data_IF_371750794451
#
_entry.id   IF_371750794451
#
_cell.length_a   1.000
_cell.length_b   1.000
_cell.length_c   1.000
_cell.angle_alpha   90.00
_cell.angle_beta   90.00
_cell.angle_gamma   90.00
#
_symmetry.space_group_name_H-M   'P 1'
#
loop_
_entity.id
_entity.type
_entity.pdbx_description
1 polymer ?
#
# COMPACT_ATOMS: atom_id res chain seq x y z
N UNK A 1 -41.67 1.11 56.20
CA UNK A 1 -41.42 0.50 55.34
C UNK A 1 -40.69 2.70 54.92
N UNK A 2 -39.44 2.74 54.24
CA UNK A 2 -39.53 3.93 53.93
C UNK A 2 -39.34 4.05 52.64
N UNK A 3 -40.10 5.23 52.23
CA UNK A 3 -40.01 5.72 50.71
C UNK A 3 -39.08 5.64 50.32
N UNK A 4 -38.49 4.86 48.93
CA UNK A 4 -37.41 4.97 48.19
C UNK A 4 -37.67 6.33 47.51
N UNK A 5 -36.94 7.27 47.76
CA UNK A 5 -36.52 8.73 46.71
C UNK A 5 -36.26 8.27 45.15
N UNK A 6 -37.85 8.89 44.12
CA UNK A 6 -36.88 8.12 42.88
C UNK A 6 -36.23 9.52 42.39
N UNK A 7 -34.71 8.69 42.48
CA UNK A 7 -33.53 9.26 42.00
C UNK A 7 -33.95 9.95 40.69
N UNK A 8 -34.24 10.97 40.40
CA UNK A 8 -34.67 11.91 38.91
C UNK A 8 -33.40 11.68 38.39
N UNK A 9 -32.90 10.63 37.58
CA UNK A 9 -31.77 10.88 36.61
C UNK A 9 -31.75 11.45 35.34
N UNK A 10 -30.77 12.55 35.57
CA UNK A 10 -30.97 13.90 34.51
C UNK A 10 -29.85 13.23 33.94
N UNK A 11 -30.37 13.80 32.31
CA UNK A 11 -29.33 13.04 31.41
C UNK A 11 -28.11 14.15 31.06
N UNK A 12 -28.38 15.20 31.62
CA UNK A 12 -27.32 16.33 32.11
C UNK A 12 -26.39 15.85 33.07
N UNK A 13 -26.82 14.73 34.20
CA UNK A 13 -25.77 14.35 35.87
C UNK A 13 -25.00 13.51 35.02
N UNK A 14 -25.39 12.30 33.65
CA UNK A 14 -24.64 11.79 33.56
C UNK A 14 -23.35 12.17 32.44
N UNK A 15 -23.83 13.16 31.66
CA UNK A 15 -22.98 13.88 30.66
C UNK A 15 -21.75 14.29 31.77
N UNK A 16 -22.31 15.47 33.14
CA UNK A 16 -21.24 15.56 33.92
C UNK A 16 -20.27 14.56 34.10
N UNK A 17 -19.84 13.84 34.42
CA UNK A 17 -19.26 12.40 34.90
C UNK A 17 -18.28 11.62 33.65
N UNK A 18 -18.68 11.94 32.39
CA UNK A 18 -17.72 11.55 31.74
C UNK A 18 -16.14 11.61 32.05
N UNK A 19 -15.23 10.60 31.63
CA UNK A 19 -13.91 10.75 31.78
C UNK A 19 -13.23 11.48 30.55
N UNK A 20 -12.27 11.68 30.30
CA UNK A 20 -11.53 12.41 28.91
C UNK A 20 -11.95 11.32 28.20
N UNK A 21 -11.42 10.45 28.12
CA UNK A 21 -11.96 9.39 27.32
C UNK A 21 -12.77 8.78 27.05
N UNK A 22 -14.10 8.92 27.72
CA UNK A 22 -15.53 8.38 27.09
C UNK A 22 -15.88 9.80 25.98
N UNK A 23 -15.59 10.81 26.32
CA UNK A 23 -16.07 11.77 25.32
C UNK A 23 -15.61 11.59 24.34
N UNK A 24 -14.37 11.08 24.07
CA UNK A 24 -13.46 10.96 22.71
C UNK A 24 -14.16 9.45 22.06
N UNK A 25 -14.45 8.22 22.95
CA UNK A 25 -14.75 7.25 22.54
C UNK A 25 -16.25 7.31 21.84
N UNK A 26 -17.29 8.17 22.64
CA UNK A 26 -18.18 8.73 21.97
C UNK A 26 -18.06 9.37 20.93
N UNK A 27 -17.59 10.26 20.43
CA UNK A 27 -17.57 10.78 19.46
C UNK A 27 -16.94 10.24 18.17
N UNK A 28 -15.71 9.21 18.22
CA UNK A 28 -15.13 8.59 17.43
C UNK A 28 -15.95 7.37 16.76
N UNK A 29 -16.57 6.87 18.34
CA UNK A 29 -17.95 5.61 18.20
C UNK A 29 -19.07 6.63 17.13
N UNK A 30 -19.58 7.84 16.97
CA UNK A 30 -20.46 8.17 16.34
C UNK A 30 -19.80 8.84 15.11
N UNK A 31 -18.34 9.21 14.67
CA UNK A 31 -18.24 8.96 13.75
C UNK A 31 -18.25 7.78 12.71
N UNK A 32 -17.17 6.51 13.15
CA UNK A 32 -17.31 5.34 12.68
C UNK A 32 -18.50 4.74 12.65
N UNK A 33 -19.93 5.21 12.74
CA UNK A 33 -21.26 4.46 12.72
C UNK A 33 -21.99 5.38 11.73
N UNK A 34 -21.45 6.19 11.12
CA UNK A 34 -22.14 7.24 10.29
C UNK A 34 -23.00 8.12 10.63
N UNK A 35 -22.80 8.01 11.93
CA UNK A 35 -24.15 9.12 12.75
C UNK A 35 -23.61 10.50 13.31
N UNK A 36 -22.36 11.10 13.52
CA UNK A 36 -21.92 11.94 13.46
C UNK A 36 -22.18 13.34 11.87
N UNK A 37 -22.65 14.23 12.31
CA UNK A 37 -23.32 15.19 11.58
C UNK A 37 -22.08 15.72 10.68
N UNK A 38 -20.54 15.61 11.48
CA UNK A 38 -19.46 16.41 10.74
C UNK A 38 -19.28 15.70 9.42
N UNK A 39 -19.45 14.57 8.98
CA UNK A 39 -19.59 13.34 7.93
C UNK A 39 -20.16 14.11 6.80
N UNK A 40 -20.82 14.77 7.00
CA UNK A 40 -21.85 15.51 5.74
C UNK A 40 -20.22 16.58 4.88
N UNK A 41 -19.33 16.89 5.98
CA UNK A 41 -18.13 17.85 5.41
C UNK A 41 -16.87 17.65 5.59
N UNK A 42 -16.04 17.07 4.84
CA UNK A 42 -15.28 16.31 4.94
C UNK A 42 -13.96 17.49 5.88
N UNK A 43 -14.07 18.59 5.33
CA UNK A 43 -13.64 20.34 6.67
C UNK A 43 -13.41 19.62 7.88
N UNK A 44 -14.91 19.86 8.16
CA UNK A 44 -15.76 19.58 9.73
C UNK A 44 -15.23 18.52 10.09
N UNK A 45 -15.14 17.76 9.23
CA UNK A 45 -14.81 16.03 9.72
C UNK A 45 -13.55 16.35 10.44
N UNK A 46 -12.34 16.61 9.32
CA UNK A 46 -11.04 16.73 9.15
C UNK A 46 -10.64 17.45 10.67
N UNK A 47 -11.00 18.65 10.82
CA UNK A 47 -11.02 19.81 12.31
C UNK A 47 -11.85 19.17 13.65
N UNK A 48 -12.59 18.24 13.31
CA UNK A 48 -13.23 17.43 14.56
C UNK A 48 -12.15 16.38 15.15
N UNK A 49 -11.63 15.60 13.62
CA UNK A 49 -10.82 14.24 13.73
C UNK A 49 -9.15 14.59 14.70
N UNK A 50 -8.83 15.96 13.58
CA UNK A 50 -7.45 16.59 14.42
C UNK A 50 -7.96 17.03 16.48
N UNK A 51 -8.76 17.41 16.45
CA UNK A 51 -9.39 17.81 17.46
C UNK A 51 -9.63 16.01 18.84
N UNK A 52 -9.79 15.67 18.02
CA UNK A 52 -9.56 13.58 18.99
C UNK A 52 -8.36 13.28 18.69
N UNK A 53 -7.63 13.60 17.75
CA UNK A 53 -5.99 12.73 18.09
C UNK A 53 -5.55 13.55 18.89
N UNK A 54 -5.19 15.00 19.04
CA UNK A 54 -4.60 15.58 20.09
C UNK A 54 -4.99 15.03 21.36
N UNK A 55 -6.80 14.90 21.70
CA UNK A 55 -6.70 14.41 22.67
C UNK A 55 -7.34 13.30 23.51
N UNK A 56 -6.60 12.38 22.20
CA UNK A 56 -6.19 11.05 22.63
C UNK A 56 -4.35 11.01 23.11
N UNK A 57 -3.67 11.99 22.30
CA UNK A 57 -2.62 12.11 22.81
C UNK A 57 -1.93 12.26 24.31
N UNK A 58 -3.01 13.02 24.92
CA UNK A 58 -2.92 13.63 26.08
C UNK A 58 -3.57 12.82 27.31
N UNK A 59 -3.97 11.42 26.38
CA UNK A 59 -4.71 10.67 27.13
C UNK A 59 -3.22 9.68 28.08
N UNK A 60 -3.91 8.90 28.90
CA UNK A 60 -2.38 8.01 29.43
C UNK A 60 -2.19 6.92 28.61
N UNK A 61 -0.58 6.62 28.12
CA UNK A 61 -0.60 5.59 27.52
C UNK A 61 -1.13 4.13 27.71
N UNK A 62 -2.51 3.94 27.46
CA UNK A 62 -2.18 2.52 28.13
C UNK A 62 -3.83 1.57 27.39
N UNK A 63 -4.52 0.69 27.91
CA UNK A 63 -5.59 -0.02 27.32
C UNK A 63 -6.49 0.87 26.32
N UNK A 64 -7.14 2.03 27.12
CA UNK A 64 -7.82 3.32 26.63
C UNK A 64 -7.63 3.99 25.28
N UNK A 65 -6.39 4.55 25.06
CA UNK A 65 -5.56 5.03 23.96
C UNK A 65 -5.28 4.28 22.78
N UNK A 66 -5.37 2.90 22.84
CA UNK A 66 -5.54 1.83 21.76
C UNK A 66 -6.76 1.40 21.11
N UNK A 67 -7.74 1.83 22.28
CA UNK A 67 -9.28 1.57 21.47
C UNK A 67 -9.33 2.81 20.61
N UNK A 68 -8.91 3.76 21.58
CA UNK A 68 -9.42 5.44 21.04
C UNK A 68 -8.93 5.37 19.34
N UNK A 69 -7.16 4.95 19.48
CA UNK A 69 -7.11 4.56 17.83
C UNK A 69 -7.52 3.97 16.61
N UNK A 70 -7.69 2.60 17.54
CA UNK A 70 -8.94 1.90 16.68
C UNK A 70 -10.02 2.24 16.18
N UNK A 71 -10.58 3.33 16.94
CA UNK A 71 -11.97 4.24 16.51
C UNK A 71 -11.49 5.04 15.83
N UNK A 72 -10.51 5.98 15.87
CA UNK A 72 -9.98 6.76 15.21
C UNK A 72 -9.80 6.32 13.79
N UNK A 73 -9.27 5.00 13.75
CA UNK A 73 -8.80 4.38 12.25
C UNK A 73 -9.76 4.23 11.54
N UNK A 74 -11.18 3.68 12.21
CA UNK A 74 -12.09 3.49 10.96
C UNK A 74 -13.15 4.70 10.87
N UNK A 75 -12.48 5.91 11.17
CA UNK A 75 -13.26 7.07 11.01
C UNK A 75 -12.96 7.50 9.33
N UNK A 76 -11.42 7.00 9.00
CA UNK A 76 -11.54 7.55 7.36
C UNK A 76 -11.96 6.64 6.57
N UNK A 77 -12.76 5.78 6.39
CA UNK A 77 -14.35 5.91 5.94
C UNK A 77 -15.11 6.97 5.06
N UNK A 78 -14.80 7.80 5.57
CA UNK A 78 -16.03 8.69 5.54
C UNK A 78 -15.75 9.77 4.92
N UNK A 79 -14.07 9.57 4.81
CA UNK A 79 -13.76 11.18 3.74
C UNK A 79 -14.15 10.99 2.52
N UNK A 80 -14.32 11.96 1.86
CA UNK A 80 -15.01 12.26 0.38
C UNK A 80 -14.62 13.36 -0.49
N UNK A 81 -12.52 13.18 -0.43
CA UNK A 81 -12.43 14.35 -1.14
C UNK A 81 -12.43 13.80 -2.36
N UNK A 82 -12.71 15.21 -3.49
CA UNK A 82 -11.87 15.15 -4.91
C UNK A 82 -10.50 15.07 -4.93
N UNK A 83 -10.32 13.83 -6.28
CA UNK A 83 -8.95 13.60 -6.39
C UNK A 83 -8.02 15.11 -6.58
N UNK A 84 -8.73 16.17 -7.25
CA UNK A 84 -7.97 17.44 -7.41
C UNK A 84 -7.72 18.15 -6.26
N UNK A 85 -8.35 17.97 -4.98
CA UNK A 85 -8.38 18.75 -3.70
C UNK A 85 -6.63 18.01 -3.04
N UNK A 86 -5.53 17.86 -3.87
CA UNK A 86 -4.58 16.85 -3.56
C UNK A 86 -4.12 17.40 -1.73
N UNK A 87 -3.58 18.65 -1.96
CA UNK A 87 -3.20 19.38 -0.70
C UNK A 87 -4.11 18.78 0.26
N UNK A 88 -5.59 18.89 0.52
CA UNK A 88 -5.86 18.43 1.63
C UNK A 88 -6.40 16.71 1.82
N UNK A 89 -5.58 15.93 0.48
CA UNK A 89 -5.74 14.49 0.96
C UNK A 89 -4.55 14.55 1.63
N UNK A 90 -3.28 14.70 1.18
CA UNK A 90 -2.41 15.11 2.18
C UNK A 90 -2.35 15.29 3.28
N UNK A 91 -2.90 16.55 3.86
CA UNK A 91 -3.46 16.78 5.23
C UNK A 91 -4.03 15.59 6.22
N UNK A 92 -5.16 14.68 5.11
CA UNK A 92 -5.42 13.73 5.93
C UNK A 92 -4.65 12.42 5.96
N UNK A 93 -3.77 12.40 5.11
CA UNK A 93 -3.13 11.12 4.52
C UNK A 93 -1.99 11.37 6.49
N UNK A 94 -1.66 12.60 6.04
CA UNK A 94 -0.48 12.88 7.60
C UNK A 94 -1.63 12.63 9.16
N UNK A 95 -2.35 12.83 9.04
CA UNK A 95 -3.36 13.00 10.21
C UNK A 95 -3.00 11.33 10.23
N UNK A 96 -3.78 10.54 9.40
CA UNK A 96 -3.90 8.92 9.93
C UNK A 96 -2.52 8.14 9.94
N UNK A 97 -1.56 8.73 9.30
CA UNK A 97 -0.04 8.09 9.21
C UNK A 97 0.48 8.42 10.76
N UNK A 98 -0.13 9.35 11.16
CA UNK A 98 0.31 9.81 12.81
C UNK A 98 -0.23 8.98 13.80
N UNK A 99 -1.48 8.86 13.51
CA UNK A 99 -2.15 7.67 14.15
C UNK A 99 -1.86 6.30 13.78
N UNK A 100 -1.42 5.67 12.78
CA UNK A 100 -0.86 4.35 12.57
C UNK A 100 0.30 4.45 13.46
N UNK A 101 1.44 5.53 13.29
CA UNK A 101 2.61 5.42 14.16
C UNK A 101 1.92 5.57 15.77
N UNK A 102 1.43 5.93 16.05
CA UNK A 102 1.25 6.40 17.42
C UNK A 102 0.27 4.69 17.67
N UNK A 103 -0.61 4.09 16.79
CA UNK A 103 -1.06 2.98 17.33
C UNK A 103 -0.11 1.65 17.49
N UNK A 104 0.84 1.66 16.35
CA UNK A 104 1.95 0.50 16.58
C UNK A 104 2.78 0.75 17.74
N UNK A 105 3.26 2.20 18.38
CA UNK A 105 4.00 2.35 18.96
C UNK A 105 3.78 1.49 20.74
N UNK A 106 2.12 2.27 20.82
CA UNK A 106 1.18 1.68 21.73
C UNK A 106 1.03 0.42 21.70
N UNK A 107 1.40 -0.43 20.75
CA UNK A 107 0.45 -1.81 20.63
C UNK A 107 2.13 -2.94 20.65
N UNK A 108 3.05 -2.52 20.16
CA UNK A 108 4.57 -2.45 21.15
C UNK A 108 4.54 -2.76 22.33
N UNK A 109 3.92 -1.68 22.64
CA UNK A 109 4.63 -1.43 24.40
C UNK A 109 3.41 -2.32 25.18
N UNK A 110 2.45 -2.49 24.25
CA UNK A 110 1.28 -3.19 25.17
C UNK A 110 1.94 -4.69 25.71
N UNK A 111 1.43 -4.98 27.11
CA UNK A 111 2.00 -6.48 27.65
C UNK A 111 0.51 -7.34 26.79
N UNK A 112 -1.01 -6.73 27.03
CA UNK A 112 -2.35 -7.54 26.98
C UNK A 112 -2.31 -7.61 24.94
N UNK A 113 -1.46 -8.71 24.74
CA UNK A 113 -1.54 -9.15 23.57
C UNK A 113 -2.69 -9.30 22.59
N UNK A 114 -3.80 -10.25 23.67
CA UNK A 114 -4.75 -10.45 22.85
C UNK A 114 -5.76 -9.26 22.72
N UNK A 115 -5.23 -8.51 23.55
CA UNK A 115 -6.64 -7.09 23.07
C UNK A 115 -5.54 -6.40 21.91
N UNK A 116 -4.37 -6.82 21.45
CA UNK A 116 -3.84 -5.65 20.62
C UNK A 116 -4.61 -6.68 19.18
N UNK A 117 -4.43 -7.75 19.47
CA UNK A 117 -4.96 -9.53 18.01
C UNK A 117 -6.75 -8.48 18.09
N UNK A 118 -7.42 -8.22 19.13
CA UNK A 118 -8.62 -8.44 18.83
C UNK A 118 -9.46 -6.65 18.82
N UNK A 119 -8.68 -5.99 18.52
CA UNK A 119 -8.47 -4.57 17.92
C UNK A 119 -7.71 -5.09 16.49
N UNK A 120 -7.07 -5.39 16.16
CA UNK A 120 -6.63 -5.71 14.95
C UNK A 120 -7.77 -6.36 14.35
N UNK A 121 -8.13 -7.56 14.81
CA UNK A 121 -9.38 -8.33 14.33
C UNK A 121 -10.60 -7.31 13.67
N UNK A 122 -11.01 -6.22 14.64
CA UNK A 122 -11.76 -5.47 14.60
C UNK A 122 -11.76 -4.36 13.37
N UNK A 123 -10.23 -4.01 13.82
CA UNK A 123 -10.16 -2.89 12.40
C UNK A 123 -10.32 -3.78 10.94
N UNK A 124 -10.01 -5.20 10.54
CA UNK A 124 -9.63 -5.56 9.25
C UNK A 124 -11.53 -6.29 9.08
N UNK A 125 -12.08 -6.61 9.92
CA UNK A 125 -13.46 -6.67 9.65
C UNK A 125 -14.42 -5.12 9.49
N UNK A 126 -13.87 -4.20 9.75
CA UNK A 126 -14.48 -2.97 9.61
C UNK A 126 -13.72 -2.05 8.51
N UNK A 127 -13.16 -3.10 7.45
CA UNK A 127 -12.27 -2.37 6.32
C UNK A 127 -13.37 -2.37 4.98
N UNK A 128 -12.63 -0.99 4.78
CA UNK A 128 -14.17 -0.66 3.51
C UNK A 128 -13.14 -0.36 2.18
N UNK A 129 -12.12 -0.15 2.29
CA UNK A 129 -11.68 0.24 0.73
C UNK A 129 -10.28 -0.31 1.11
N UNK A 130 -9.51 -0.89 -0.36
CA UNK A 130 -7.86 -1.08 -0.24
C UNK A 130 -7.07 -0.28 -0.19
N UNK A 131 -7.50 0.87 -0.33
CA UNK A 131 -6.68 2.06 0.02
C UNK A 131 -6.64 3.03 1.27
N UNK A 132 -7.60 2.97 2.28
CA UNK A 132 -8.29 3.58 3.79
C UNK A 132 -7.31 3.28 4.54
N UNK A 133 -6.58 4.25 5.49
CA UNK A 133 -5.36 4.53 6.47
C UNK A 133 -5.06 3.13 7.39
N UNK A 134 -6.38 2.45 7.10
CA UNK A 134 -5.78 0.85 7.71
C UNK A 134 -5.09 0.14 7.18
N UNK A 135 -4.49 0.44 5.34
CA UNK A 135 -3.42 -0.54 5.00
C UNK A 135 -2.03 -0.54 5.79
N UNK A 136 -2.05 0.93 5.68
CA UNK A 136 -0.89 1.17 6.55
C UNK A 136 -0.25 0.83 7.85
N UNK A 137 -1.83 0.45 8.50
CA UNK A 137 -1.51 -0.32 9.68
C UNK A 137 -1.02 -1.70 9.92
N UNK A 138 -1.74 -1.95 8.68
CA UNK A 138 -1.07 -3.68 8.40
C UNK A 138 -0.38 -4.44 7.54
N UNK A 139 0.34 -2.83 6.82
CA UNK A 139 1.86 -3.21 6.40
C UNK A 139 2.68 -3.22 7.70
N UNK A 140 2.26 -2.34 8.49
CA UNK A 140 3.46 -2.06 9.59
C UNK A 140 3.06 -3.01 10.61
N UNK A 141 2.18 -4.13 10.59
CA UNK A 141 2.03 -5.37 11.52
C UNK A 141 3.10 -5.83 12.17
N UNK A 142 3.85 -6.31 11.54
CA UNK A 142 5.22 -6.52 12.13
C UNK A 142 5.78 -5.92 13.19
N UNK A 143 6.02 -4.47 13.03
CA UNK A 143 6.76 -3.94 14.03
C UNK A 143 5.88 -4.05 15.16
N UNK A 144 4.75 -4.53 15.68
CA UNK A 144 4.08 -4.76 17.01
C UNK A 144 3.41 -6.19 17.36
N UNK A 145 3.09 -7.18 16.44
CA UNK A 145 2.78 -8.61 16.81
C UNK A 145 4.16 -9.56 16.04
N UNK A 146 3.86 -10.65 16.56
CA UNK A 146 4.73 -11.82 16.50
C UNK A 146 4.38 -12.42 15.46
N UNK A 147 4.70 -13.87 14.12
CA UNK A 147 4.39 -14.29 13.30
C UNK A 147 3.05 -15.08 13.60
N UNK A 148 3.36 -16.03 15.36
CA UNK A 148 2.71 -16.64 15.67
C UNK A 148 0.92 -15.90 16.16
N UNK A 149 1.24 -14.28 16.40
CA UNK A 149 0.07 -13.82 16.82
C UNK A 149 -0.43 -13.05 15.24
N UNK A 150 0.07 -12.73 14.13
CA UNK A 150 -0.50 -12.55 12.81
C UNK A 150 -1.38 -13.70 12.42
N UNK A 151 -0.60 -15.18 12.66
CA UNK A 151 -1.42 -16.32 11.98
C UNK A 151 -2.81 -16.13 12.91
N UNK A 152 -2.36 -16.18 14.07
CA UNK A 152 -3.82 -16.59 15.03
C UNK A 152 -4.89 -15.22 14.92
N UNK A 153 -4.11 -14.06 14.65
CA UNK A 153 -5.28 -13.17 14.03
C UNK A 153 -6.05 -13.47 12.55
N UNK A 154 -5.18 -13.69 11.60
CA UNK A 154 -5.92 -14.25 10.30
C UNK A 154 -6.27 -15.93 10.46
N UNK A 155 -6.29 -16.58 11.35
CA UNK A 155 -7.26 -17.73 11.70
C UNK A 155 -8.92 -17.35 12.18
N UNK A 156 -8.93 -16.80 12.96
CA UNK A 156 -9.35 -15.84 13.75
C UNK A 156 -10.50 -14.91 12.67
N UNK A 157 -10.05 -14.43 11.94
CA UNK A 157 -10.84 -13.53 10.73
C UNK A 157 -11.47 -14.59 9.76
N UNK A 158 -10.99 -15.56 9.41
CA UNK A 158 -10.95 -16.27 8.49
C UNK A 158 -12.08 -17.13 9.11
N UNK A 159 -12.31 -17.61 10.26
CA UNK A 159 -13.34 -18.28 11.06
C UNK A 159 -14.58 -17.24 10.79
N UNK A 160 -14.37 -15.89 11.01
CA UNK A 160 -15.57 -15.13 11.13
C UNK A 160 -16.42 -15.01 9.86
N UNK A 161 -15.59 -14.73 8.59
CA UNK A 161 -15.97 -15.01 7.22
C UNK A 161 -16.30 -16.40 7.00
N UNK A 162 -16.43 -17.25 7.76
CA UNK A 162 -16.99 -18.73 7.56
C UNK A 162 -18.18 -18.77 8.33
N UNK A 163 -18.59 -17.69 9.14
CA UNK A 163 -19.79 -18.02 10.17
C UNK A 163 -20.50 -17.01 9.44
N UNK A 164 -20.41 -15.61 9.06
CA UNK A 164 -20.66 -14.60 9.09
C UNK A 164 -20.50 -14.12 7.29
N UNK A 165 -21.74 -13.81 6.88
CA UNK A 165 -21.79 -13.25 5.54
C UNK A 165 -21.98 -11.86 5.59
N UNK A 166 -20.19 -11.00 5.13
CA UNK A 166 -20.25 -9.75 5.14
C UNK A 166 -20.15 -8.89 3.74
N UNK A 167 -20.80 -7.45 4.11
CA UNK A 167 -21.13 -6.82 3.02
C UNK A 167 -19.38 -6.60 2.29
N UNK A 168 -18.49 -6.53 3.05
CA UNK A 168 -17.26 -5.91 2.75
C UNK A 168 -16.18 -6.66 2.76
N UNK A 169 -16.63 -8.53 2.43
CA UNK A 169 -15.98 -9.52 2.69
C UNK A 169 -14.74 -9.22 1.47
N UNK A 170 -14.46 -8.69 0.60
CA UNK A 170 -13.49 -8.71 -0.38
C UNK A 170 -12.37 -7.81 0.67
N UNK A 171 -13.32 -6.45 0.79
CA UNK A 171 -12.18 -5.97 1.47
C UNK A 171 -11.37 -6.37 2.45
N UNK A 172 -12.15 -7.24 3.26
CA UNK A 172 -11.85 -7.97 4.70
C UNK A 172 -10.50 -8.95 3.92
N UNK A 173 -10.85 -9.79 2.68
CA UNK A 173 -10.06 -10.57 2.35
C UNK A 173 -8.71 -9.41 1.48
N UNK A 174 -8.74 -8.31 1.64
CA UNK A 174 -7.47 -7.67 0.90
C UNK A 174 -6.49 -7.21 1.99
N UNK A 175 -7.41 -6.65 3.16
CA UNK A 175 -6.54 -6.34 4.41
C UNK A 175 -5.78 -7.54 5.12
N UNK A 176 -6.60 -8.84 5.27
CA UNK A 176 -6.15 -9.81 5.80
C UNK A 176 -4.77 -10.16 4.30
N UNK A 177 -4.87 -10.13 3.57
CA UNK A 177 -3.71 -10.52 2.23
C UNK A 177 -2.52 -9.81 2.72
N UNK A 178 -2.67 -8.23 3.15
CA UNK A 178 -1.59 -7.39 3.13
C UNK A 178 -0.95 -7.62 4.48
N UNK A 179 -1.61 -7.59 5.43
CA UNK A 179 -1.07 -8.53 6.87
C UNK A 179 -0.80 -9.22 6.60
N UNK A 180 -0.72 -10.90 5.30
CA UNK A 180 0.18 -11.77 5.66
C UNK A 180 1.49 -11.39 4.40
N UNK A 181 1.07 -10.49 3.30
CA UNK A 181 2.62 -10.08 2.62
C UNK A 181 3.34 -9.31 3.49
N UNK A 182 3.10 -8.19 4.50
CA UNK A 182 4.12 -7.36 5.13
C UNK A 182 4.65 -8.38 6.55
N UNK A 183 3.97 -9.85 6.56
CA UNK A 183 4.34 -10.57 7.74
C UNK A 183 5.42 -11.64 6.74
N UNK A 184 5.25 -11.41 5.47
CA UNK A 184 6.06 -12.68 4.78
C UNK A 184 5.76 -13.68 4.65
N UNK A 185 4.84 -14.33 4.75
CA UNK A 185 4.56 -15.46 5.37
C UNK A 185 3.63 -16.13 3.95
N UNK A 186 4.53 -16.55 2.77
CA UNK A 186 3.70 -16.75 1.71
C UNK A 186 2.61 -17.72 1.70
N UNK A 187 2.91 -19.24 3.09
CA UNK A 187 1.98 -19.79 3.04
C UNK A 187 0.59 -19.46 3.75
N UNK A 188 0.55 -18.57 4.45
CA UNK A 188 -0.32 -17.87 4.84
C UNK A 188 -1.82 -17.04 3.43
N UNK A 189 -0.36 -16.38 2.87
CA UNK A 189 -0.62 -15.64 1.70
C UNK A 189 -1.51 -16.39 0.76
N UNK A 190 -0.74 -17.79 0.47
CA UNK A 190 -1.39 -18.15 -0.59
C UNK A 190 -2.92 -18.72 0.16
N UNK A 191 -2.82 -19.48 1.17
CA UNK A 191 -4.26 -19.91 1.55
C UNK A 191 -5.34 -19.31 2.27
N UNK A 192 -4.78 -17.20 2.19
CA UNK A 192 -5.99 -16.35 2.29
C UNK A 192 -6.25 -16.18 0.54
N UNK A 193 -5.85 -16.19 -0.02
CA UNK A 193 -5.85 -15.67 -1.82
C UNK A 193 -7.01 -17.00 -2.17
N UNK A 194 -6.03 -18.06 -2.13
CA UNK A 194 -7.27 -19.41 -2.48
C UNK A 194 -8.60 -19.64 -1.72
N UNK A 195 -8.74 -19.08 -0.38
CA UNK A 195 -10.13 -18.57 -0.04
C UNK A 195 -10.94 -17.54 -0.79
N UNK A 196 -10.12 -16.47 -0.59
CA UNK A 196 -10.84 -15.74 -1.61
C UNK A 196 -11.39 -16.30 -3.21
N UNK A 197 -10.20 -16.22 -3.46
CA UNK A 197 -10.72 -17.08 -4.80
C UNK A 197 -10.46 -18.36 -5.31
N UNK A 198 -11.66 -19.27 -4.68
CA UNK A 198 -11.30 -21.11 -4.74
C UNK A 198 -11.24 -21.61 -6.24
N UNK A 199 -11.64 -20.64 -7.83
CA UNK A 199 -11.24 -21.17 -9.18
C UNK A 199 -9.70 -21.31 -9.02
N UNK A 200 -8.61 -20.34 -8.53
CA UNK A 200 -7.64 -20.00 -8.84
C UNK A 200 -7.41 -19.86 -10.13
N UNK A 201 -7.89 -18.54 -10.58
CA UNK A 201 -7.58 -17.77 -11.37
C UNK A 201 -5.97 -17.40 -11.31
N UNK A 202 -5.52 -17.06 -12.91
CA UNK A 202 -4.22 -16.46 -13.16
C UNK A 202 -3.67 -15.77 -12.42
N UNK A 203 -4.25 -15.05 -12.20
CA UNK A 203 -3.74 -13.24 -11.02
C UNK A 203 -3.88 -13.95 -9.85
N UNK A 204 -4.34 -15.05 -9.62
CA UNK A 204 -4.51 -15.08 -7.61
C UNK A 204 -3.58 -16.12 -7.54
N UNK A 205 -3.12 -17.05 -8.46
CA UNK A 205 -2.19 -17.86 -8.83
C UNK A 205 -0.72 -17.34 -8.86
N UNK A 206 -0.47 -16.05 -10.03
CA UNK A 206 0.77 -15.07 -10.17
C UNK A 206 1.09 -14.59 -8.29
N UNK A 207 -0.09 -13.70 -8.06
CA UNK A 207 0.05 -13.24 -6.63
C UNK A 207 0.37 -13.79 -5.56
N UNK A 208 0.38 -15.05 -5.49
CA UNK A 208 0.92 -16.00 -4.85
C UNK A 208 1.73 -16.60 -4.83
N UNK A 209 2.35 -17.06 -5.95
CA UNK A 209 3.42 -17.08 -6.65
C UNK A 209 4.63 -16.86 -6.26
N UNK A 210 4.48 -15.22 -6.47
CA UNK A 210 5.00 -13.67 -6.22
C UNK A 210 5.35 -13.80 -4.81
N UNK A 211 4.41 -13.93 -3.96
CA UNK A 211 4.44 -14.04 -2.38
C UNK A 211 5.87 -14.87 -2.02
N UNK A 212 5.64 -15.91 -2.83
CA UNK A 212 6.74 -17.22 -2.48
C UNK A 212 8.10 -16.71 -3.10
N UNK A 213 8.51 -15.80 -4.11
CA UNK A 213 9.42 -15.77 -4.40
C UNK A 213 10.65 -14.54 -4.07
N UNK A 214 9.17 -13.44 -3.37
CA UNK A 214 9.66 -12.34 -2.21
C UNK A 214 10.47 -13.46 -1.19
N UNK A 215 9.63 -14.08 -0.74
CA UNK A 215 10.36 -15.42 0.49
C UNK A 215 11.03 -15.77 0.25
N UNK A 216 11.87 -16.29 -1.09
CA UNK A 216 12.76 -16.84 -1.75
C UNK A 216 12.60 -18.50 -1.48
N UNK A 217 11.48 -19.06 -1.12
CA UNK A 217 10.85 -20.62 -1.75
C UNK A 217 10.43 -20.40 -3.13
N UNK A 218 11.51 -20.52 -4.24
CA UNK A 218 11.63 -21.04 -5.36
C UNK A 218 10.68 -22.12 -5.90
N UNK A 219 10.87 -23.48 -4.79
CA UNK A 219 10.31 -24.31 -5.65
C UNK A 219 8.85 -24.04 -5.66
N UNK A 220 7.84 -23.45 -4.37
CA UNK A 220 6.55 -23.06 -4.25
C UNK A 220 6.74 -22.01 -5.21
N UNK A 221 6.77 -21.25 -5.73
CA UNK A 221 6.68 -20.05 -6.89
C UNK A 221 6.77 -21.01 -8.24
N UNK A 222 7.51 -21.59 -8.39
CA UNK A 222 7.33 -22.64 -9.23
C UNK A 222 6.23 -23.52 -9.48
N UNK A 223 5.94 -24.29 -8.41
CA UNK A 223 4.50 -24.60 -8.54
C UNK A 223 3.64 -24.60 -8.59
N UNK A 224 3.60 -22.97 -8.09
CA UNK A 224 2.33 -21.79 -8.62
C UNK A 224 2.28 -21.92 -9.95
N UNK A 225 3.19 -21.30 -10.68
CA UNK A 225 3.09 -20.89 -11.97
C UNK A 225 3.17 -21.92 -12.91
N UNK A 226 3.32 -23.04 -12.98
CA UNK A 226 3.28 -24.54 -13.01
C UNK A 226 1.48 -24.78 -13.62
N UNK A 227 0.50 -23.92 -12.61
CA UNK A 227 -0.97 -24.14 -12.31
C UNK A 227 -1.31 -22.88 -13.74
N UNK A 228 -0.61 -22.17 -14.06
CA UNK A 228 -1.01 -20.77 -14.78
C UNK A 228 -1.50 -20.80 -15.91
N UNK A 229 -2.64 -20.68 -16.80
CA UNK A 229 -3.06 -21.62 -17.81
C UNK A 229 -3.60 -20.59 -19.09
N UNK A 230 -2.84 -20.56 -20.09
CA UNK A 230 -3.23 -19.16 -21.27
C UNK A 230 -3.03 -17.89 -20.88
N UNK A 231 -2.69 -17.31 -19.91
CA UNK A 231 -1.86 -15.93 -19.02
C UNK A 231 -2.43 -14.85 -20.35
N UNK A 232 -3.22 -14.24 -20.39
CA UNK A 232 -2.74 -13.06 -21.72
C UNK A 232 -3.24 -11.27 -20.47
N UNK A 233 -2.85 -10.38 -21.62
CA UNK A 233 -2.76 -9.25 -21.04
C UNK A 233 -1.67 -9.14 -19.94
N UNK A 234 -2.79 -8.22 -18.89
CA UNK A 234 -1.98 -8.58 -17.27
C UNK A 234 -0.95 -8.85 -16.76
N UNK A 235 -1.48 -9.89 -17.14
CA UNK A 235 -1.24 -11.88 -16.58
C UNK A 235 -0.38 -12.23 -17.22
N UNK A 236 -0.28 -11.62 -18.12
CA UNK A 236 0.93 -13.00 -19.23
C UNK A 236 1.97 -11.73 -19.02
N UNK A 237 2.06 -10.73 -18.26
CA UNK A 237 3.43 -9.69 -18.46
C UNK A 237 3.86 -9.80 -17.03
N UNK A 238 2.69 -9.81 -15.98
CA UNK A 238 3.42 -10.45 -14.74
C UNK A 238 3.92 -11.94 -14.56
N UNK A 239 3.26 -12.65 -15.08
CA UNK A 239 3.55 -13.93 -15.76
C UNK A 239 4.78 -14.25 -15.86
N UNK A 240 5.28 -13.46 -17.47
CA UNK A 240 6.76 -13.51 -17.63
C UNK A 240 7.27 -12.68 -16.80
N UNK A 241 7.47 -11.83 -16.28
CA UNK A 241 8.09 -11.27 -15.50
C UNK A 241 8.95 -11.62 -14.21
N UNK A 242 7.69 -11.96 -13.61
CA UNK A 242 8.41 -13.07 -12.20
C UNK A 242 8.58 -14.78 -12.63
N UNK A 243 8.60 -15.24 -13.65
CA UNK A 243 8.93 -16.47 -14.66
C UNK A 243 10.83 -15.95 -14.72
N UNK A 244 10.53 -14.92 -15.04
CA UNK A 244 12.33 -14.52 -15.65
C UNK A 244 13.27 -14.21 -14.47
N UNK A 245 12.46 -13.38 -13.35
CA UNK A 245 12.79 -13.32 -11.75
C UNK A 245 13.48 -14.82 -11.04
N UNK A 246 12.55 -15.88 -11.68
CA UNK A 246 12.73 -17.06 -10.96
C UNK A 246 14.20 -18.18 -11.78
N UNK A 247 14.05 -17.54 -13.03
CA UNK A 247 15.27 -18.31 -13.63
C UNK A 247 16.42 -18.14 -13.43
N UNK A 248 16.50 -16.21 -13.25
CA UNK A 248 17.68 -16.10 -12.67
C UNK A 248 18.12 -15.95 -10.94
N UNK A 249 17.14 -16.30 -10.27
CA UNK A 249 17.60 -17.10 -9.12
C UNK A 249 17.66 -18.88 -9.15
N UNK A 250 17.29 -18.82 -10.20
CA UNK A 250 17.68 -20.34 -10.59
C UNK A 250 19.41 -21.16 -11.06
N UNK A 251 19.90 -19.53 -11.81
CA UNK A 251 20.98 -19.52 -12.48
C UNK A 251 20.94 -20.03 -13.81
N UNK A 252 19.43 -20.21 -14.23
CA UNK A 252 19.22 -19.93 -15.98
C UNK A 252 19.41 -19.18 -16.67
N UNK A 253 20.43 -18.49 -17.16
CA UNK A 253 20.79 -17.03 -17.40
C UNK A 253 19.92 -17.23 -19.04
N UNK A 254 20.47 -18.09 -19.40
CA UNK A 254 20.40 -18.18 -21.27
C UNK A 254 18.99 -17.89 -21.12
N UNK A 255 17.64 -18.67 -20.15
CA UNK A 255 16.75 -18.76 -20.44
C UNK A 255 15.98 -17.50 -20.16
N UNK A 256 16.72 -17.36 -18.94
CA UNK A 256 15.77 -15.81 -18.56
C UNK A 256 16.25 -14.78 -19.40
N UNK A 257 17.15 -14.27 -20.01
CA UNK A 257 17.69 -13.78 -21.25
C UNK A 257 16.43 -13.96 -22.66
N UNK A 258 16.02 -14.78 -23.12
CA UNK A 258 15.27 -15.15 -24.15
C UNK A 258 13.77 -14.78 -23.34
N UNK A 259 13.69 -15.05 -22.37
CA UNK A 259 12.25 -15.45 -22.07
C UNK A 259 12.18 -12.77 -21.49
N UNK A 260 13.05 -12.53 -21.15
CA UNK A 260 13.64 -11.41 -20.77
C UNK A 260 12.85 -10.34 -22.40
N UNK A 261 13.60 -10.88 -23.26
CA UNK A 261 13.82 -10.43 -24.87
C UNK A 261 12.14 -10.36 -25.38
N UNK A 262 11.91 -12.13 -24.94
CA UNK A 262 10.14 -11.87 -25.02
C UNK A 262 8.89 -11.12 -24.08
N UNK A 263 9.21 -10.74 -23.36
CA UNK A 263 8.43 -10.18 -22.04
C UNK A 263 8.71 -8.60 -22.78
N UNK A 264 10.15 -8.01 -22.91
CA UNK A 264 9.85 -6.32 -23.76
C UNK A 264 9.85 -6.50 -25.14
N UNK A 265 9.36 -7.28 -25.68
CA UNK A 265 8.35 -7.67 -26.98
C UNK A 265 7.34 -7.40 -26.86
N UNK A 266 6.77 -8.02 -26.49
CA UNK A 266 5.05 -8.26 -26.36
C UNK A 266 4.37 -6.84 -25.62
N UNK A 267 5.71 -6.11 -24.53
CA UNK A 267 5.42 -5.39 -23.05
C UNK A 267 6.49 -4.51 -23.20
N UNK A 268 6.40 -3.40 -24.32
CA UNK A 268 7.46 -2.56 -24.33
C UNK A 268 7.69 -1.70 -23.69
N UNK A 269 7.46 -1.96 -22.19
CA UNK A 269 7.42 -0.77 -21.46
C UNK A 269 9.18 -0.46 -21.09
N UNK A 270 9.36 0.69 -20.40
CA UNK A 270 10.65 1.37 -19.98
C UNK A 270 11.07 0.41 -18.72
N UNK A 271 10.26 -0.12 -17.80
CA UNK A 271 11.04 -0.92 -17.17
C UNK A 271 11.79 -2.50 -17.38
N UNK A 272 10.77 -2.67 -18.44
CA UNK A 272 11.14 -3.80 -19.17
C UNK A 272 12.49 -4.13 -19.77
N UNK A 273 12.38 -3.11 -20.27
CA UNK A 273 13.65 -2.53 -21.32
C UNK A 273 15.08 -2.36 -20.57
N UNK A 274 14.79 -1.76 -18.88
CA UNK A 274 15.61 -1.53 -18.12
C UNK A 274 16.35 -2.40 -17.50
N UNK A 275 15.41 -3.58 -17.15
CA UNK A 275 15.65 -5.14 -17.08
C UNK A 275 16.49 -5.55 -17.54
N UNK A 276 15.97 -5.61 -18.83
CA UNK A 276 16.75 -6.73 -19.80
C UNK A 276 18.42 -5.74 -20.13
N UNK A 277 18.23 -4.42 -20.22
CA UNK A 277 19.96 -3.81 -20.50
C UNK A 277 20.42 -3.98 -19.57
N UNK A 278 20.12 -4.56 -18.07
CA UNK A 278 21.34 -5.31 -17.28
C UNK A 278 21.69 -6.27 -17.22
N UNK A 279 20.98 -6.98 -18.38
CA UNK A 279 21.41 -8.63 -18.69
C UNK A 279 22.11 -8.84 -19.75
N UNK A 280 21.42 -8.11 -20.91
CA UNK A 280 22.31 -8.69 -22.01
C UNK A 280 23.63 -7.80 -22.28
N UNK A 281 24.56 -8.00 -23.55
CA UNK A 281 26.31 -7.47 -24.08
C UNK A 281 25.41 -6.06 -24.17
N UNK A 282 26.76 -5.35 -23.93
CA UNK A 282 26.98 -3.64 -24.52
C UNK A 282 26.42 -3.60 -25.40
N UNK A 283 26.85 -4.07 -26.33
CA UNK A 283 26.09 -4.11 -28.06
C UNK A 283 24.54 -4.15 -28.18
N UNK A 284 23.97 -5.41 -27.89
CA UNK A 284 22.84 -5.47 -27.61
C UNK A 284 22.08 -4.41 -26.91
N UNK A 285 22.80 -4.18 -25.83
CA UNK A 285 21.82 -2.72 -25.00
C UNK A 285 21.68 -1.61 -25.99
N UNK A 286 22.85 -1.29 -26.76
CA UNK A 286 22.64 -0.01 -27.20
C UNK A 286 21.94 -0.27 -28.46
N UNK A 287 22.04 -1.24 -29.32
CA UNK A 287 20.74 -1.98 -30.59
C UNK A 287 19.42 -1.67 -29.71
N UNK A 288 18.81 -2.33 -28.24
CA UNK A 288 17.76 -2.21 -27.88
C UNK A 288 16.89 -0.44 -27.18
N UNK A 289 18.49 0.10 -26.57
CA UNK A 289 17.68 1.48 -26.84
C UNK A 289 17.64 2.20 -27.76
N UNK A 290 18.29 1.91 -29.06
CA UNK A 290 18.12 2.48 -30.47
C UNK A 290 16.52 2.57 -31.07
N UNK A 291 16.29 1.48 -31.06
CA UNK A 291 15.01 0.56 -31.38
C UNK A 291 14.11 1.19 -30.66
N UNK A 292 14.20 1.31 -29.35
CA UNK A 292 13.20 2.20 -27.99
C UNK A 292 13.01 3.55 -28.35
N UNK A 293 14.07 4.34 -28.21
CA UNK A 293 14.06 5.94 -28.94
C UNK A 293 13.42 6.32 -30.43
N UNK A 294 13.59 4.95 -31.96
CA UNK A 294 13.17 5.50 -32.81
C UNK A 294 11.60 4.63 -33.05
N UNK A 295 11.38 3.90 -32.24
CA UNK A 295 10.02 3.12 -32.49
C UNK A 295 8.96 3.51 -31.42
N UNK A 296 9.23 3.69 -30.34
CA UNK A 296 8.42 3.54 -28.98
C UNK A 296 8.49 4.65 -28.37
N UNK A 297 8.93 5.60 -28.36
CA UNK A 297 8.99 7.54 -27.65
C UNK A 297 8.35 8.02 -28.85
N UNK A 298 7.90 8.83 -28.05
CA UNK A 298 6.70 10.21 -28.83
C UNK A 298 7.45 10.50 -28.99
N UNK A 299 6.55 12.05 -29.15
CA UNK A 299 7.14 13.76 -29.47
C UNK A 299 7.50 14.40 -28.13
N UNK A 300 6.86 13.95 -26.60
CA UNK A 300 7.02 14.51 -25.74
C UNK A 300 7.64 13.74 -24.85
N UNK A 301 9.15 14.19 -23.98
CA UNK A 301 9.64 13.80 -23.11
C UNK A 301 8.83 12.56 -22.26
N UNK A 302 9.32 11.54 -22.21
CA UNK A 302 8.99 10.28 -21.57
C UNK A 302 9.54 10.33 -19.98
N UNK A 303 9.17 10.59 -18.83
CA UNK A 303 9.61 10.50 -17.39
C UNK A 303 10.09 9.07 -17.26
N UNK A 304 9.18 8.06 -17.76
CA UNK A 304 9.55 6.91 -17.24
C UNK A 304 10.94 6.39 -18.37
N UNK A 305 11.41 6.50 -19.59
CA UNK A 305 12.48 6.87 -20.19
C UNK A 305 13.53 7.97 -19.90
N UNK A 306 13.38 9.35 -19.06
CA UNK A 306 14.21 9.25 -18.53
C UNK A 306 14.61 8.85 -17.28
N UNK A 307 14.33 8.28 -16.33
CA UNK A 307 13.97 7.42 -15.02
C UNK A 307 14.94 6.02 -15.57
N UNK A 308 14.72 6.05 -16.24
CA UNK A 308 15.13 4.21 -16.75
C UNK A 308 17.05 4.74 -17.58
N UNK A 309 17.49 5.79 -18.18
CA UNK A 309 18.48 6.51 -18.47
C UNK A 309 18.96 6.94 -17.50
N UNK A 310 18.67 6.96 -16.16
CA UNK A 310 19.87 7.41 -15.07
C UNK A 310 19.67 6.22 -14.25
N UNK A 311 18.75 4.85 -14.08
CA UNK A 311 18.61 4.38 -13.56
C UNK A 311 19.90 3.00 -14.09
N UNK A 312 20.12 3.56 -15.66
CA UNK A 312 21.15 2.95 -16.16
C UNK A 312 22.30 3.45 -16.28
N UNK A 313 22.58 4.32 -15.78
CA UNK A 313 23.94 5.47 -15.63
C UNK A 313 24.20 6.04 -17.26
N UNK A 314 22.87 5.79 -18.41
CA UNK A 314 23.40 6.15 -19.47
C UNK A 314 23.04 7.59 -19.80
N UNK A 315 23.89 8.84 -18.94
CA UNK A 315 23.55 9.92 -18.89
C UNK A 315 24.04 10.71 -20.06
N UNK A 316 25.08 10.22 -21.15
CA UNK A 316 25.40 10.96 -21.99
C UNK A 316 24.19 10.58 -23.28
N UNK A 317 23.84 9.99 -23.44
CA UNK A 317 22.26 9.22 -24.22
C UNK A 317 21.17 10.04 -23.63
N UNK A 318 21.26 10.28 -22.18
CA UNK A 318 20.21 11.22 -21.12
C UNK A 318 20.48 12.93 -21.83
N UNK A 319 21.92 13.27 -22.11
CA UNK A 319 22.01 14.44 -22.38
C UNK A 319 21.14 14.62 -23.77
N UNK A 320 21.77 13.71 -24.95
CA UNK A 320 21.67 13.98 -25.98
C UNK A 320 19.83 13.96 -26.44
N UNK A 321 19.19 13.24 -25.36
CA UNK A 321 17.41 12.74 -25.37
C UNK A 321 16.95 14.07 -24.69
N UNK A 322 17.39 14.85 -23.82
CA UNK A 322 16.89 16.04 -23.32
C UNK A 322 17.29 17.56 -24.05
N UNK A 323 18.46 17.17 -24.67
CA UNK A 323 18.45 18.58 -25.93
C UNK A 323 17.52 18.57 -27.01
N UNK A 324 17.54 17.17 -27.53
CA UNK A 324 16.37 17.03 -28.70
C UNK A 324 15.34 17.17 -28.17
N UNK A 325 14.36 17.16 -27.09
CA UNK A 325 13.15 17.69 -26.78
C UNK A 325 13.04 18.44 -25.76
N UNK A 326 13.82 19.90 -26.06
CA UNK A 326 14.35 21.00 -24.79
C UNK A 326 12.76 21.70 -24.81
N UNK A 327 12.10 21.80 -25.88
CA UNK A 327 11.12 22.51 -25.78
C UNK A 327 9.85 21.43 -25.31
N UNK A 328 9.79 20.08 -25.41
CA UNK A 328 9.29 19.67 -24.61
C UNK A 328 9.06 19.07 -22.96
N UNK A 329 10.35 19.65 -22.58
CA UNK A 329 10.26 19.60 -21.24
C UNK A 329 9.73 19.71 -20.07
N UNK A 330 9.21 21.48 -20.63
CA UNK A 330 7.98 22.18 -19.79
C UNK A 330 6.71 21.40 -19.56
N UNK A 331 6.39 20.66 -21.38
CA UNK A 331 5.00 20.01 -20.74
C UNK A 331 4.85 18.90 -19.99
N UNK A 332 6.10 18.18 -18.80
CA UNK A 332 6.15 17.37 -18.07
C UNK A 332 5.90 18.20 -16.75
N UNK A 333 5.17 17.45 -15.73
CA UNK A 333 4.51 17.64 -14.52
C UNK A 333 5.65 18.47 -13.68
N UNK A 334 5.30 19.11 -12.69
CA UNK A 334 6.28 20.00 -12.02
C UNK A 334 7.33 19.37 -11.15
N UNK A 335 6.35 18.41 -10.40
CA UNK A 335 6.80 17.52 -9.71
C UNK A 335 7.46 16.31 -10.12
N UNK A 336 7.30 15.98 -11.31
CA UNK A 336 7.65 15.09 -11.58
C UNK A 336 9.26 15.50 -12.01
N UNK A 337 9.18 16.14 -12.66
CA UNK A 337 10.44 16.95 -13.03
C UNK A 337 11.54 17.21 -11.99
N UNK A 338 11.30 17.68 -10.86
CA UNK A 338 11.53 18.22 -9.37
C UNK A 338 12.38 16.46 -9.08
N UNK A 339 11.59 16.03 -8.79
CA UNK A 339 12.00 14.16 -8.69
C UNK A 339 13.37 14.01 -9.12
N UNK A 340 12.82 14.14 -10.63
CA UNK A 340 13.68 13.24 -11.33
C UNK A 340 15.10 14.43 -11.28
N UNK A 341 15.03 15.59 -11.27
CA UNK A 341 15.98 16.62 -10.82
C UNK A 341 16.86 16.44 -9.96
N UNK A 342 16.41 16.28 -8.27
CA UNK A 342 16.71 15.31 -7.16
C UNK A 342 17.47 13.95 -7.62
N UNK A 343 16.64 13.30 -8.21
CA UNK A 343 17.76 11.90 -8.29
C UNK A 343 18.89 12.29 -9.03
N UNK A 344 18.65 12.96 -10.34
CA UNK A 344 20.17 13.44 -10.80
C UNK A 344 20.75 14.31 -10.28
N UNK A 345 20.68 15.01 -8.92
CA UNK A 345 21.70 15.50 -8.28
C UNK A 345 22.74 14.65 -7.37
N UNK A 346 22.21 13.49 -6.76
CA UNK A 346 22.07 12.17 -6.42
C UNK A 346 23.48 11.30 -7.08
N UNK A 347 23.44 11.80 -8.35
CA UNK A 347 24.13 11.49 -9.25
C UNK A 347 25.58 11.89 -9.46
N UNK A 348 25.34 12.91 -8.64
CA UNK A 348 25.94 14.21 -9.24
C UNK A 348 26.21 14.91 -10.67
N UNK A 349 24.85 14.27 -10.98
CA UNK A 349 24.77 15.20 -12.38
C UNK A 349 23.64 16.64 -12.60
N UNK A 350 24.30 17.37 -11.82
CA UNK A 350 23.85 18.88 -11.76
C UNK A 350 24.00 19.50 -12.76
N UNK A 351 24.26 18.99 -14.08
CA UNK A 351 23.98 19.42 -15.63
C UNK A 351 22.86 19.09 -16.22
N UNK A 352 22.39 18.02 -15.84
CA UNK A 352 20.78 17.24 -15.86
C UNK A 352 19.83 17.98 -15.35
N UNK A 353 20.27 17.91 -14.56
CA UNK A 353 19.45 17.86 -13.28
C UNK A 353 18.94 19.64 -13.55
N UNK A 354 20.22 20.64 -13.96
CA UNK A 354 20.01 21.58 -15.15
C UNK A 354 18.70 21.93 -15.69
N UNK A 355 18.91 21.07 -16.92
CA UNK A 355 18.31 20.95 -17.94
C UNK A 355 16.69 20.72 -17.75
N UNK A 356 16.31 20.07 -16.76
CA UNK A 356 14.99 19.43 -16.46
C UNK A 356 14.38 21.09 -15.53
N UNK A 357 15.05 21.73 -14.93
CA UNK A 357 14.68 22.58 -13.82
C UNK A 357 14.29 24.04 -14.84
N UNK A 358 15.36 24.10 -16.03
CA UNK A 358 15.35 24.94 -16.55
C UNK A 358 14.16 25.38 -17.24
N UNK A 359 13.31 26.59 -16.94
CA UNK A 359 12.37 27.14 -17.50
C UNK A 359 13.09 28.74 -18.12
#
# INVERSE_FOLDING_TARGET
>A
MAKQRKVWKSSALDAVNFSKADKVRQVLIAVAKGEHPAIADSEKLYDLLCGMFRKIEDLKKNRETLEMLSWFLNCDAYFTVPEEDFLFLEDIRELFGDAVSFFSEMANESTDRAYVINLMHDLLLNAVSEYDARFDLFFAVRQFMSAEEIRQLADEVLETLDKHSLENENEVFAGILDVADAAGDAPLYEKIMFRRDPDRKNGSLIAAANAYYVAGDIPNANRLLNEVQNPVQRDEEEFLDLKVGILFKEGKEKQAHSLAEELYEKFPREYHLMSLCKIVSPDRKEELLNEHESLRLGESVSPDYVNMLITLSEFDRLSCYLENHREQIHAMDGETREELAIRLESFNRKDLAKMLRRV
#
